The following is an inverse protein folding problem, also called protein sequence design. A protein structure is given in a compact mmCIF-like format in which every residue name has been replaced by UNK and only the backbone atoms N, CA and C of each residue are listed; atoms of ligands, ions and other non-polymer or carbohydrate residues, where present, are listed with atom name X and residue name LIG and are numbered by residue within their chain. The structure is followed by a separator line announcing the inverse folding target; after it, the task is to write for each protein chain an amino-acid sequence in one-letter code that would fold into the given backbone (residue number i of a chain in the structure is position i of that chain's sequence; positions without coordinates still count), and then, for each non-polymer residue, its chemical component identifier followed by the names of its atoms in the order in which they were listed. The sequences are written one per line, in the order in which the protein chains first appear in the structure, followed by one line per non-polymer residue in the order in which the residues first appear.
data_IF_753844077822
#
_entry.id   IF_753844077822
#
_cell.length_a   1.000
_cell.length_b   1.000
_cell.length_c   1.000
_cell.angle_alpha   90.00
_cell.angle_beta   90.00
_cell.angle_gamma   90.00
#
_symmetry.space_group_name_H-M   'P 1'
#
loop_
_entity.id
_entity.type
_entity.pdbx_description
1 polymer ?
#
# COMPACT_ATOMS: atom_id res chain seq x y z
N UNK A 1 14.64 11.48 -5.01
CA UNK A 1 13.50 11.61 -4.00
C UNK A 1 13.63 10.98 -2.72
N UNK A 2 12.57 12.07 -2.04
CA UNK A 2 12.56 11.67 -0.58
C UNK A 2 10.82 11.22 -0.46
N UNK A 3 10.60 10.01 -0.58
CA UNK A 3 9.49 9.15 -0.85
C UNK A 3 8.73 9.33 0.56
N UNK A 4 9.75 9.80 1.98
CA UNK A 4 9.39 9.80 3.04
C UNK A 4 8.89 11.59 3.04
N UNK A 5 9.85 12.53 2.88
CA UNK A 5 9.20 13.70 2.63
C UNK A 5 7.82 14.21 2.25
N UNK A 6 7.90 13.46 0.93
CA UNK A 6 6.98 13.45 -0.13
C UNK A 6 5.41 13.41 1.19
N UNK A 7 5.54 12.03 1.86
CA UNK A 7 4.51 11.41 2.47
C UNK A 7 4.34 12.32 3.33
N UNK A 8 5.28 13.18 4.19
CA UNK A 8 4.76 14.23 5.14
C UNK A 8 4.30 15.49 4.73
N UNK A 9 4.82 15.66 3.55
CA UNK A 9 3.78 16.88 2.96
C UNK A 9 2.76 17.13 2.63
N UNK A 10 2.34 16.22 1.87
CA UNK A 10 1.14 15.37 1.43
C UNK A 10 0.21 14.93 2.95
N UNK A 11 0.91 14.56 3.65
CA UNK A 11 0.21 14.17 5.06
C UNK A 11 -0.22 15.69 5.88
N UNK A 12 0.45 17.03 5.74
CA UNK A 12 0.45 18.32 6.76
C UNK A 12 -0.29 19.40 5.67
N UNK A 13 -0.59 18.94 4.32
CA UNK A 13 -0.72 19.70 3.38
C UNK A 13 -2.54 19.65 3.15
N UNK A 14 -2.81 18.34 2.73
CA UNK A 14 -3.79 17.87 2.00
C UNK A 14 -5.54 18.01 2.95
N UNK A 15 -6.18 18.96 2.77
CA UNK A 15 -7.42 19.35 3.51
C UNK A 15 -8.65 18.84 3.13
N UNK A 16 -9.23 17.89 3.44
CA UNK A 16 -10.58 17.22 3.23
C UNK A 16 -11.72 18.31 4.01
N UNK A 17 -12.66 18.71 3.05
CA UNK A 17 -13.93 18.97 3.81
C UNK A 17 -14.61 18.27 4.59
N UNK A 18 -14.25 18.24 6.17
CA UNK A 18 -15.44 17.18 6.97
C UNK A 18 -16.70 18.01 7.29
N UNK A 19 -17.55 16.37 7.40
CA UNK A 19 -19.13 17.08 7.74
C UNK A 19 -19.24 17.48 9.36
N UNK A 20 -18.46 16.75 10.26
CA UNK A 20 -18.13 17.52 11.77
C UNK A 20 -16.92 18.31 11.95
N UNK A 21 -17.25 19.34 12.33
CA UNK A 21 -16.35 20.80 13.21
C UNK A 21 -15.57 20.03 14.10
N UNK A 22 -14.88 19.07 13.92
CA UNK A 22 -14.26 18.27 15.17
C UNK A 22 -12.93 19.26 15.62
N UNK A 23 -12.70 19.76 17.00
CA UNK A 23 -12.07 20.72 17.60
C UNK A 23 -10.51 19.44 18.30
N UNK A 24 -9.95 19.16 17.24
CA UNK A 24 -9.02 18.03 17.76
C UNK A 24 -7.73 18.61 17.01
N UNK A 25 -6.78 18.85 17.60
CA UNK A 25 -4.83 18.78 17.45
C UNK A 25 -4.25 18.17 16.76
N UNK A 26 -4.87 16.69 16.45
CA UNK A 26 -4.14 15.66 15.34
C UNK A 26 -3.05 16.19 14.66
N UNK A 27 -1.67 16.63 14.61
CA UNK A 27 -0.60 16.73 13.48
C UNK A 27 -0.75 16.18 12.14
N UNK A 28 -1.85 15.26 12.34
CA UNK A 28 -2.21 14.23 11.05
C UNK A 28 -3.90 14.45 10.78
N UNK A 29 -4.13 15.07 9.74
CA UNK A 29 -5.66 15.57 9.61
C UNK A 29 -6.15 14.99 8.60
N UNK A 30 -5.53 13.71 7.70
CA UNK A 30 -5.70 12.91 6.80
C UNK A 30 -6.55 12.02 7.30
N UNK A 31 -6.05 11.45 8.87
CA UNK A 31 -6.82 10.56 9.32
C UNK A 31 -8.13 10.65 10.37
N UNK A 32 -7.97 12.13 10.60
CA UNK A 32 -9.95 12.74 10.66
C UNK A 32 -11.02 11.92 10.30
N UNK A 33 -11.02 11.54 9.03
CA UNK A 33 -12.06 11.04 8.11
C UNK A 33 -12.34 9.90 8.60
N UNK A 34 -13.47 9.47 8.49
CA UNK A 34 -14.17 8.25 8.88
C UNK A 34 -13.34 6.86 8.26
N UNK A 35 -13.22 7.06 7.13
CA UNK A 35 -12.37 5.88 6.05
C UNK A 35 -11.59 6.94 5.01
N UNK A 36 -10.19 6.64 5.14
CA UNK A 36 -9.57 6.78 3.79
C UNK A 36 -9.01 5.67 3.01
N UNK A 37 -8.75 5.95 1.43
CA UNK A 37 -8.05 5.28 1.18
C UNK A 37 -6.38 6.21 0.50
N UNK A 38 -5.63 5.52 0.37
CA UNK A 38 -4.07 6.25 0.17
C UNK A 38 -3.50 5.15 -1.18
N UNK A 39 -3.33 5.85 -2.43
CA UNK A 39 -2.89 4.86 -3.56
C UNK A 39 -1.69 6.07 -4.43
N UNK A 40 -1.57 5.08 -5.40
CA UNK A 40 -0.93 5.67 -6.47
C UNK A 40 0.69 4.77 -6.70
N UNK A 41 1.53 5.51 -7.62
CA UNK A 41 3.13 5.10 -7.82
C UNK A 41 3.36 5.65 -6.51
N UNK A 42 3.67 5.39 -5.05
CA UNK A 42 4.67 5.31 -4.09
C UNK A 42 6.16 5.26 -4.34
N UNK A 43 5.94 5.04 -5.81
CA UNK A 43 7.71 5.08 -5.93
C UNK A 43 9.14 3.86 -5.46
N UNK A 44 8.27 3.36 -4.07
CA UNK A 44 9.38 2.25 -2.78
C UNK A 44 9.52 1.11 -4.24
N UNK A 45 10.75 0.95 -3.63
CA UNK A 45 11.73 -0.24 -4.26
C UNK A 45 11.52 -1.40 -3.58
N UNK A 46 12.01 -2.93 -3.89
CA UNK A 46 12.79 -3.56 -3.52
C UNK A 46 14.36 -3.07 -3.49
N UNK A 47 14.53 -3.32 -2.20
CA UNK A 47 16.09 -3.19 -2.11
C UNK A 47 17.29 -4.21 -3.21
N UNK A 48 16.70 -5.03 -3.02
CA UNK A 48 17.85 -6.25 -3.93
C UNK A 48 17.43 -7.34 -4.75
N UNK A 49 17.48 -7.65 -5.88
CA UNK A 49 17.00 -8.34 -7.00
C UNK A 49 17.49 -10.13 -6.31
N UNK A 50 17.82 -9.90 -5.33
CA UNK A 50 18.19 -11.45 -4.58
C UNK A 50 17.04 -12.31 -4.52
N UNK A 51 15.93 -11.93 -4.15
CA UNK A 51 15.04 -13.30 -3.51
C UNK A 51 14.43 -13.21 -4.98
N UNK A 52 14.14 -12.51 -6.00
CA UNK A 52 13.56 -12.61 -6.79
C UNK A 52 14.56 -13.58 -7.98
N UNK A 53 15.86 -13.89 -7.78
CA UNK A 53 16.58 -14.65 -8.19
C UNK A 53 16.66 -15.94 -7.93
N UNK A 54 16.95 -15.75 -6.36
CA UNK A 54 16.64 -17.03 -5.96
C UNK A 54 15.61 -17.80 -5.96
N UNK A 55 14.08 -17.49 -5.81
CA UNK A 55 13.40 -17.68 -6.50
C UNK A 55 12.62 -18.31 -7.94
N UNK A 56 13.54 -17.51 -8.88
CA UNK A 56 13.60 -17.98 -10.39
C UNK A 56 14.68 -19.34 -10.88
N UNK A 57 15.49 -19.53 -9.80
CA UNK A 57 16.51 -20.25 -10.32
C UNK A 57 15.77 -21.99 -9.82
N UNK A 58 15.81 -22.41 -11.10
CA UNK A 58 15.27 -24.31 -11.04
C UNK A 58 15.96 -25.05 -10.60
N UNK A 59 15.77 -25.25 -9.28
CA UNK A 59 16.38 -26.62 -8.48
C UNK A 59 15.79 -25.88 -6.91
N UNK A 60 15.39 -26.78 -6.27
CA UNK A 60 14.94 -27.87 -5.21
C UNK A 60 13.76 -27.80 -4.54
N UNK A 61 13.40 -29.40 -4.41
CA UNK A 61 12.43 -28.96 -3.24
C UNK A 61 12.74 -28.36 -1.98
N UNK A 62 12.11 -27.24 -1.71
CA UNK A 62 12.01 -26.36 -0.65
C UNK A 62 10.46 -26.35 -0.40
N UNK A 63 10.49 -27.08 1.01
CA UNK A 63 9.37 -27.11 2.01
C UNK A 63 9.30 -25.71 2.46
N UNK A 64 8.65 -25.04 1.60
CA UNK A 64 8.35 -23.35 2.00
C UNK A 64 6.95 -23.74 3.39
N UNK A 65 7.20 -23.57 4.03
CA UNK A 65 5.53 -23.68 5.28
C UNK A 65 5.13 -22.44 4.74
N UNK A 66 3.86 -22.70 4.26
CA UNK A 66 2.54 -21.73 4.00
C UNK A 66 3.20 -20.03 3.29
N UNK A 67 4.38 -19.60 3.31
CA UNK A 67 4.57 -17.99 2.54
C UNK A 67 4.96 -18.11 1.64
N UNK A 68 3.95 -17.08 1.22
CA UNK A 68 3.78 -17.05 -0.54
C UNK A 68 5.18 -16.61 -0.93
N UNK A 69 5.37 -16.98 -2.26
CA UNK A 69 6.10 -16.49 -3.15
C UNK A 69 6.31 -14.92 -3.11
N UNK A 70 5.16 -14.28 -2.79
CA UNK A 70 5.42 -12.50 -3.02
C UNK A 70 5.47 -12.09 -1.38
N UNK A 71 5.17 -12.22 -0.36
CA UNK A 71 5.73 -12.87 0.87
C UNK A 71 7.06 -12.21 1.26
N UNK A 72 8.11 -13.50 0.66
CA UNK A 72 9.45 -13.33 0.38
C UNK A 72 10.39 -12.12 -0.04
N UNK A 73 9.67 -11.86 -1.23
CA UNK A 73 9.61 -10.58 -1.61
C UNK A 73 9.64 -8.92 -0.88
N UNK A 74 8.48 -8.88 -0.17
CA UNK A 74 7.94 -8.24 0.70
C UNK A 74 8.64 -7.74 2.21
N UNK A 75 9.37 -8.89 2.13
CA UNK A 75 10.37 -8.73 3.19
C UNK A 75 11.44 -7.67 3.07
N UNK A 76 12.31 -7.41 1.69
CA UNK A 76 12.61 -6.98 1.08
C UNK A 76 12.19 -5.34 0.47
N UNK A 77 11.06 -5.26 0.76
CA UNK A 77 10.31 -4.12 0.35
C UNK A 77 10.20 -2.67 1.18
N UNK A 78 10.68 -1.47 0.48
CA UNK A 78 10.69 -0.38 1.10
C UNK A 78 9.90 0.06 1.82
N UNK A 79 8.62 0.25 1.29
CA UNK A 79 7.72 0.63 1.93
C UNK A 79 7.06 -0.46 2.89
N UNK A 80 6.88 -1.60 3.20
CA UNK A 80 6.84 -2.47 4.39
C UNK A 80 7.41 -2.32 5.06
N UNK A 81 9.20 -2.06 5.06
CA UNK A 81 10.26 -1.77 5.70
C UNK A 81 9.40 -0.27 6.82
N UNK A 82 10.14 0.67 6.23
CA UNK A 82 9.88 1.72 6.12
C UNK A 82 7.73 1.95 7.48
N UNK A 83 7.02 0.90 7.31
CA UNK A 83 6.10 0.96 7.87
C UNK A 83 6.55 0.48 9.18
N UNK A 84 6.90 -0.31 9.08
CA UNK A 84 7.87 -1.69 10.25
C UNK A 84 9.08 -0.69 10.77
N UNK A 85 9.41 0.21 10.38
CA UNK A 85 10.58 0.85 11.18
C UNK A 85 10.64 1.48 12.78
N UNK A 86 9.20 1.38 13.03
CA UNK A 86 8.48 2.47 14.39
C UNK A 86 9.42 2.21 15.35
N UNK A 87 9.18 3.03 16.04
CA UNK A 87 10.19 2.70 17.74
C UNK A 87 9.18 1.48 17.97
N UNK A 88 10.33 0.94 18.78
CA UNK A 88 10.05 -1.01 19.73
C UNK A 88 9.98 0.03 20.60
N UNK A 89 9.17 0.83 21.27
CA UNK A 89 8.74 1.11 22.36
C UNK A 89 8.00 -0.11 23.33
N UNK A 90 8.18 -0.29 24.84
CA UNK A 90 7.37 -1.31 25.44
C UNK A 90 5.71 -1.21 25.33
N UNK A 91 5.29 0.16 24.67
CA UNK A 91 3.98 0.66 24.77
C UNK A 91 2.93 0.27 23.14
N UNK A 92 4.17 0.78 22.39
CA UNK A 92 3.63 0.74 20.57
C UNK A 92 4.64 0.40 19.68
N UNK A 93 3.91 -0.19 18.67
CA UNK A 93 4.55 -0.03 17.39
C UNK A 93 4.22 1.08 16.55
N UNK A 94 5.17 2.21 16.43
CA UNK A 94 4.51 3.76 15.97
C UNK A 94 5.79 3.35 14.54
N UNK A 95 5.30 3.04 13.27
CA UNK A 95 5.62 3.36 12.09
C UNK A 95 5.97 4.63 11.69
N UNK A 96 7.10 4.83 11.00
CA UNK A 96 7.60 6.08 10.46
C UNK A 96 6.59 6.97 9.62
N UNK A 97 6.23 6.19 8.75
CA UNK A 97 5.04 6.50 7.65
C UNK A 97 3.70 5.55 7.34
N UNK A 98 3.02 6.31 7.13
CA UNK A 98 1.69 5.94 6.97
C UNK A 98 1.26 4.59 8.37
N UNK A 99 0.98 4.86 9.21
CA UNK A 99 0.82 5.08 10.68
C UNK A 99 -0.60 4.83 10.64
N UNK A 100 -1.23 3.83 11.52
CA UNK A 100 -2.83 3.24 11.21
C UNK A 100 -3.29 2.95 10.16
N UNK A 101 -2.81 3.16 8.67
CA UNK A 101 -2.99 2.46 7.64
C UNK A 101 -2.67 0.87 7.39
N UNK A 102 -3.62 0.30 6.90
CA UNK A 102 -3.39 -1.12 6.93
C UNK A 102 -3.42 -1.45 5.34
N UNK A 103 -2.96 -2.30 4.40
CA UNK A 103 -2.77 -2.65 3.07
C UNK A 103 -3.41 -4.09 3.29
N UNK A 104 -3.93 -4.23 1.72
CA UNK A 104 -4.62 -5.83 1.95
C UNK A 104 -3.63 -6.58 0.84
N UNK A 105 -3.51 -8.11 1.41
CA UNK A 105 -2.63 -8.91 1.34
C UNK A 105 -1.91 -9.15 -0.25
N UNK A 106 -0.98 -8.77 -0.84
CA UNK A 106 -0.33 -8.49 -1.89
C UNK A 106 -0.16 -10.17 -2.23
N UNK A 107 -0.58 -10.59 -3.06
CA UNK A 107 -0.55 -12.10 -4.12
C UNK A 107 -0.26 -11.82 -5.49
N UNK A 108 0.07 -11.08 -6.16
CA UNK A 108 0.30 -10.09 -7.24
C UNK A 108 2.24 -10.09 -7.58
N UNK A 109 2.54 -9.93 -8.78
CA UNK A 109 3.75 -10.08 -8.97
C UNK A 109 4.26 -8.39 -8.73
N UNK A 110 5.47 -7.89 -8.99
CA UNK A 110 6.26 -6.46 -8.60
C UNK A 110 5.08 -5.55 -10.09
N UNK A 111 4.77 -4.98 -10.18
CA UNK A 111 4.31 -3.54 -11.11
C UNK A 111 4.74 -2.81 -11.89
N UNK A 112 6.35 -2.97 -11.83
CA UNK A 112 6.96 -1.67 -12.40
C UNK A 112 8.41 -2.38 -12.26
N UNK A 113 9.23 -2.54 -13.00
CA UNK A 113 8.98 -1.52 -14.49
C UNK A 113 9.32 -2.84 -15.60
N UNK A 114 8.07 -2.56 -16.75
CA UNK A 114 8.33 -3.52 -17.88
C UNK A 114 8.89 -3.07 -19.07
N UNK A 115 9.37 -3.81 -19.73
CA UNK A 115 9.68 -3.28 -21.35
C UNK A 115 8.13 -2.95 -22.30
N UNK A 116 7.79 -2.00 -22.68
CA UNK A 116 6.70 -1.28 -22.84
C UNK A 116 5.88 -2.75 -24.68
N UNK A 117 4.34 -2.78 -24.25
CA UNK A 117 4.13 -3.95 -24.70
C UNK A 117 4.45 -5.24 -24.56
N UNK A 118 5.16 -5.64 -23.29
CA UNK A 118 5.32 -7.12 -23.08
C UNK A 118 4.98 -7.26 -21.57
N UNK A 119 5.31 -8.56 -21.29
CA UNK A 119 5.17 -8.88 -19.63
C UNK A 119 6.82 -9.10 -19.17
N UNK A 120 7.61 -8.56 -19.83
CA UNK A 120 8.97 -8.97 -18.96
C UNK A 120 9.64 -7.88 -18.63
N UNK A 121 10.45 -7.75 -17.37
CA UNK A 121 10.66 -6.68 -16.87
C UNK A 121 11.86 -6.40 -17.55
N UNK A 122 12.41 -4.78 -17.55
CA UNK A 122 13.34 -4.69 -17.96
C UNK A 122 14.67 -5.14 -16.90
N UNK A 123 15.80 -5.78 -17.66
CA UNK A 123 16.52 -6.46 -17.42
C UNK A 123 17.67 -6.06 -16.36
N UNK A 124 17.73 -4.28 -16.62
CA UNK A 124 18.70 -3.61 -15.49
C UNK A 124 18.15 -2.89 -14.28
N UNK A 125 16.92 -3.19 -14.28
CA UNK A 125 16.01 -2.78 -13.44
C UNK A 125 15.89 -3.93 -12.31
N UNK A 126 15.66 -3.72 -10.67
CA UNK A 126 14.49 -4.33 -9.99
C UNK A 126 13.37 -4.21 -9.72
N UNK A 127 12.84 -5.27 -10.27
CA UNK A 127 11.02 -4.95 -10.28
C UNK A 127 10.46 -4.87 -8.77
N UNK A 128 9.59 -4.05 -8.69
CA UNK A 128 9.31 -3.71 -7.43
C UNK A 128 8.12 -3.11 -7.09
N UNK A 129 7.47 -3.64 -6.20
CA UNK A 129 6.16 -2.66 -6.03
C UNK A 129 5.74 -1.42 -5.72
N UNK A 130 5.75 -0.44 -6.64
CA UNK A 130 5.57 0.58 -6.60
C UNK A 130 4.21 1.25 -6.79
N UNK A 131 3.36 0.56 -7.08
CA UNK A 131 1.78 1.12 -6.71
C UNK A 131 1.17 -0.01 -5.92
N UNK A 132 0.76 0.84 -5.13
CA UNK A 132 0.40 0.81 -3.94
C UNK A 132 -1.28 1.21 -3.37
N UNK A 133 -2.09 0.20 -2.58
CA UNK A 133 -3.28 1.07 -2.20
C UNK A 133 -3.62 0.46 -0.62
N UNK A 134 -3.50 1.62 0.09
CA UNK A 134 -3.72 1.40 1.51
C UNK A 134 -4.69 2.24 1.97
N UNK A 135 -5.50 1.48 3.02
CA UNK A 135 -6.52 2.44 3.45
C UNK A 135 -6.46 2.35 4.94
N UNK A 136 -7.28 3.37 5.91
CA UNK A 136 -7.55 3.71 7.25
C UNK A 136 -9.08 3.86 7.01
N UNK A 137 -9.23 3.33 8.63
CA UNK A 137 -10.50 3.56 9.07
C UNK A 137 -10.70 3.63 10.75
N UNK A 138 -11.03 4.71 11.02
CA UNK A 138 -11.17 5.35 12.29
C UNK A 138 -12.24 4.26 13.32
N UNK A 139 -12.99 3.51 13.22
CA UNK A 139 -13.56 2.19 13.25
C UNK A 139 -13.58 1.17 12.45
N UNK A 140 -13.17 -0.15 13.82
CA UNK A 140 -12.94 -1.34 13.32
C UNK A 140 -13.70 -2.23 12.04
N UNK A 141 -13.38 -2.91 11.54
CA UNK A 141 -15.00 -3.04 10.75
C UNK A 141 -15.32 -2.15 9.52
N UNK A 142 -14.87 -1.33 9.43
CA UNK A 142 -15.73 -0.17 8.62
C UNK A 142 -15.16 -0.79 6.83
N UNK A 143 -14.00 -1.24 6.66
CA UNK A 143 -13.64 -1.47 5.14
C UNK A 143 -12.96 -2.77 5.51
N UNK A 144 -13.56 -3.99 4.29
CA UNK A 144 -12.90 -4.90 4.14
C UNK A 144 -12.37 -4.97 2.81
N UNK A 145 -11.70 -5.55 2.68
CA UNK A 145 -10.65 -5.51 1.54
C UNK A 145 -11.60 -6.99 0.81
N UNK A 146 -11.79 -6.71 -0.26
CA UNK A 146 -12.30 -8.04 -0.93
C UNK A 146 -11.29 -8.87 -1.67
N UNK A 147 -10.99 -7.99 -2.72
CA UNK A 147 -9.65 -8.43 -3.95
C UNK A 147 -8.78 -6.90 -3.93
N UNK A 148 -7.41 -7.39 -3.89
CA UNK A 148 -6.15 -6.60 -3.87
C UNK A 148 -5.09 -7.45 -5.09
N UNK A 149 -5.20 -6.90 -6.14
CA UNK A 149 -4.60 -7.45 -7.48
C UNK A 149 -4.12 -6.36 -8.62
N UNK A 150 -3.54 -6.65 -9.27
CA UNK A 150 -2.79 -5.93 -10.65
C UNK A 150 -3.84 -6.71 -11.97
N UNK A 151 -3.83 -5.77 -12.99
CA UNK A 151 -4.08 -5.99 -14.37
C UNK A 151 -3.24 -6.68 -15.07
N UNK A 152 -2.59 -8.01 -15.43
CA UNK A 152 -1.34 -8.46 -15.38
C UNK A 152 -1.21 -7.97 -17.30
N UNK A 153 -2.60 -8.43 -18.05
CA UNK A 153 -2.67 -8.22 -19.31
C UNK A 153 -2.57 -7.02 -19.99
N UNK A 154 -2.78 -5.67 -18.98
CA UNK A 154 -2.39 -4.40 -19.58
C UNK A 154 -1.02 -4.16 -19.84
N UNK A 155 -0.41 -3.76 -21.13
CA UNK A 155 1.15 -3.40 -21.06
C UNK A 155 1.22 -2.25 -22.10
N UNK A 156 0.41 -1.54 -22.04
CA UNK A 156 0.47 0.06 -22.27
C UNK A 156 0.99 0.78 -21.98
N UNK A 157 1.79 0.47 -20.38
CA UNK A 157 2.41 1.44 -19.83
C UNK A 157 3.70 0.19 -19.22
N UNK A 158 4.89 0.96 -18.50
CA UNK A 158 5.72 0.39 -18.00
C UNK A 158 5.29 -0.36 -16.47
N UNK A 159 4.34 0.47 -16.35
CA UNK A 159 3.26 -0.29 -14.80
C UNK A 159 1.96 -1.34 -15.13
N UNK A 160 1.94 -2.03 -14.52
CA UNK A 160 0.86 -2.96 -14.25
C UNK A 160 -0.06 -1.90 -13.65
N UNK A 161 -1.53 -1.81 -13.91
CA UNK A 161 -2.81 -1.16 -12.99
C UNK A 161 -2.67 -2.10 -12.10
N UNK A 162 -3.03 -1.30 -11.00
CA UNK A 162 -3.52 -1.84 -9.17
C UNK A 162 -4.54 -1.79 -9.05
N UNK A 163 -5.46 -2.47 -9.24
CA UNK A 163 -6.52 -2.20 -8.31
C UNK A 163 -6.95 -2.83 -7.39
N UNK A 164 -7.81 -2.38 -6.36
CA UNK A 164 -8.41 -3.00 -4.74
C UNK A 164 -10.20 -2.75 -5.05
N UNK A 165 -11.05 -4.17 -4.76
CA UNK A 165 -12.58 -3.74 -4.53
C UNK A 165 -12.67 -4.10 -3.12
N UNK A 166 -13.19 -3.34 -2.46
CA UNK A 166 -13.69 -2.99 -0.69
C UNK A 166 -15.17 -3.15 -0.78
N UNK A 167 -15.40 -3.84 0.51
CA UNK A 167 -16.73 -3.58 0.85
C UNK A 167 -16.30 -2.36 1.92
N UNK A 168 -17.24 -1.74 2.15
CA UNK A 168 -17.17 -0.62 3.25
C UNK A 168 -18.73 -0.44 3.60
N UNK A 169 -19.03 -0.24 4.89
CA UNK A 169 -19.93 0.30 6.22
C UNK A 169 -20.06 1.85 6.31
N UNK A 170 -21.11 2.30 5.87
CA UNK A 170 -21.43 3.61 5.45
C UNK A 170 -22.18 3.60 6.72
N UNK A 171 -22.41 5.10 7.00
CA UNK A 171 -23.58 5.75 8.14
C UNK A 171 -24.72 5.97 7.19
N UNK A 172 -26.30 5.71 7.72
CA UNK A 172 -27.19 5.45 6.69
C UNK A 172 -27.71 7.46 7.41
N UNK A 173 -26.79 7.88 6.43
CA UNK A 173 -27.24 9.79 6.98
C UNK A 173 -28.55 10.30 6.34
N UNK A 174 -29.76 9.88 6.94
CA UNK A 174 -31.37 10.45 6.48
C UNK A 174 -31.04 12.10 6.29
N UNK A 175 -30.81 11.88 5.27
CA UNK A 175 -30.78 13.37 4.65
C UNK A 175 -32.40 13.89 5.46
N UNK A 176 -32.45 14.50 6.53
CA UNK A 176 -33.45 15.74 6.67
C UNK A 176 -33.82 16.78 6.35
N UNK A 177 -34.70 16.90 4.62
CA UNK A 177 -34.60 17.47 4.17
C UNK A 177 -35.26 19.16 5.02
N UNK A 178 -34.41 19.97 5.30
CA UNK A 178 -34.80 21.33 6.06
C UNK A 178 -36.04 21.89 5.22
N UNK A 179 -36.95 21.87 5.63
CA UNK A 179 -37.87 22.12 5.43
C UNK A 179 -38.33 23.97 5.42
#
# INVERSE_FOLDING_TARGET
MNRIYDYSKISESLRFSTLKKVAHSSSNRVTQADCVFWFGDLNFRLRSRKQLDALSSPKKEQKYTVDSYFDQLLIDDELTLERCKGMFTIYCFLGTIFEGFSEAYINFPPTHKFVLGTNDYVSNRIPSYTDRILYHESESDRIKPIKYDCLWEENSSDHKPVFGLFTMRVLDHQYQSVK
#
